data_IF_754713205459
#
_entry.id   IF_754713205459
#
_cell.length_a   1.000
_cell.length_b   1.000
_cell.length_c   1.000
_cell.angle_alpha   90.00
_cell.angle_beta   90.00
_cell.angle_gamma   90.00
#
_symmetry.space_group_name_H-M   'P 1'
#
loop_
_entity.id
_entity.type
_entity.pdbx_description
1 polymer ?
#
# COMPACT_ATOMS: atom_id res chain seq x y z
N UNK A 1 -0.46 1.12 19.29
CA UNK A 1 0.41 2.05 18.26
C UNK A 1 -0.37 2.80 17.04
N UNK A 2 -0.20 3.92 16.31
CA UNK A 2 -0.22 3.51 15.44
C UNK A 2 0.78 3.19 14.42
N UNK A 3 0.43 2.74 13.34
CA UNK A 3 1.23 2.54 12.17
C UNK A 3 2.11 3.80 11.34
N UNK A 4 3.08 3.51 11.39
CA UNK A 4 4.32 4.78 10.87
C UNK A 4 3.48 4.94 9.25
N UNK A 5 3.02 3.58 8.68
CA UNK A 5 2.51 3.88 7.45
C UNK A 5 1.48 3.19 6.95
N UNK A 6 0.23 3.09 6.60
CA UNK A 6 -1.26 2.44 6.31
C UNK A 6 -1.46 2.86 5.17
N UNK A 7 -1.50 1.87 4.15
CA UNK A 7 -2.15 1.51 2.63
C UNK A 7 -3.44 0.65 3.18
N UNK A 8 -4.45 1.05 2.26
CA UNK A 8 -5.83 0.56 2.61
C UNK A 8 -6.37 0.67 1.35
N UNK A 9 -6.48 -0.75 0.35
CA UNK A 9 -7.18 -0.82 -0.70
C UNK A 9 -6.14 0.34 -1.73
N UNK A 10 -5.52 0.62 -1.80
CA UNK A 10 -4.85 1.35 -2.83
C UNK A 10 -4.89 0.54 -4.56
N UNK A 11 -5.25 1.57 -5.12
CA UNK A 11 -5.58 0.98 -6.32
C UNK A 11 -5.34 2.45 -7.35
N UNK A 12 -4.84 1.88 -8.49
CA UNK A 12 -3.99 2.99 -9.40
C UNK A 12 -3.99 2.31 -10.90
N UNK A 13 -5.08 3.25 -11.67
CA UNK A 13 -5.19 2.55 -13.01
C UNK A 13 -4.49 3.56 -14.11
N UNK A 14 -3.68 2.92 -15.50
CA UNK A 14 -3.69 3.72 -16.48
C UNK A 14 -4.56 3.19 -17.59
N UNK A 15 -5.18 4.47 -18.42
CA UNK A 15 -5.82 3.32 -19.31
C UNK A 15 -6.91 2.37 -18.72
N UNK A 16 -7.14 1.23 -19.31
CA UNK A 16 -7.71 0.00 -19.05
C UNK A 16 -6.61 -0.93 -18.06
N UNK A 17 -5.32 0.12 -17.94
CA UNK A 17 -4.65 -1.51 -17.33
C UNK A 17 -4.60 -0.73 -15.57
N UNK A 18 -5.18 -1.91 -14.58
CA UNK A 18 -4.84 -1.54 -13.19
C UNK A 18 -3.69 -1.81 -12.72
N UNK A 19 -2.41 -1.06 -12.83
CA UNK A 19 -1.22 -0.99 -12.59
C UNK A 19 -1.01 -1.18 -10.68
N UNK A 20 -2.05 -1.31 -10.01
CA UNK A 20 -1.95 -0.76 -8.30
C UNK A 20 -3.71 -1.73 -8.27
N UNK A 21 -3.57 -2.55 -8.18
CA UNK A 21 -5.04 -3.37 -7.67
C UNK A 21 -5.38 -4.07 -6.28
N UNK A 22 -5.96 -3.11 -5.28
CA UNK A 22 -6.19 -3.34 -4.27
C UNK A 22 -5.25 -4.02 -3.26
N UNK A 23 -4.08 -3.22 -3.23
CA UNK A 23 -2.84 -3.34 -2.37
C UNK A 23 -3.47 -2.92 -0.72
N UNK A 24 -2.98 -3.75 -0.08
CA UNK A 24 -3.19 -3.23 1.87
C UNK A 24 -1.69 -3.58 2.21
N UNK A 25 -1.20 -2.40 3.02
CA UNK A 25 -0.10 -2.60 3.21
C UNK A 25 0.18 -1.72 4.27
N UNK A 26 0.61 -2.27 5.64
CA UNK A 26 1.30 -1.73 7.12
C UNK A 26 2.70 -1.61 7.12
N UNK A 27 3.03 -0.65 7.79
CA UNK A 27 4.53 -0.06 8.23
C UNK A 27 5.09 -0.01 9.55
N UNK A 28 5.32 -0.65 10.48
CA UNK A 28 5.84 0.03 11.42
C UNK A 28 7.02 1.25 11.75
N UNK A 29 7.38 2.10 12.83
CA UNK A 29 8.20 2.72 12.25
C UNK A 29 9.30 1.83 12.65
N UNK A 30 10.89 2.08 11.50
CA UNK A 30 12.27 1.30 11.30
C UNK A 30 11.57 -0.24 10.91
N UNK A 31 10.81 -0.43 10.12
CA UNK A 31 10.31 -2.06 9.58
C UNK A 31 10.87 -1.80 8.29
N UNK A 32 11.82 -2.90 7.65
CA UNK A 32 12.21 -3.02 6.79
C UNK A 32 11.44 -4.16 6.04
N UNK A 33 10.86 -4.12 4.74
CA UNK A 33 10.31 -5.19 4.21
C UNK A 33 10.93 -5.14 2.47
N UNK A 34 10.92 -6.24 1.82
CA UNK A 34 12.00 -7.00 0.98
C UNK A 34 10.68 -7.49 -0.27
#
# INVERSE_FOLDING_TARGET
MPYLLEMKNITKTFGSVKAIDNVCLRLNAGEIVS
#
